data_IF_016733235281
#
_entry.id   IF_016733235281
#
_cell.length_a   1.000
_cell.length_b   1.000
_cell.length_c   1.000
_cell.angle_alpha   90.00
_cell.angle_beta   90.00
_cell.angle_gamma   90.00
#
_symmetry.space_group_name_H-M   'P 1'
#
loop_
_entity.id
_entity.type
_entity.pdbx_description
1 polymer ?
#
# COMPACT_ATOMS: atom_id res chain seq x y z
N UNK A 1 0.04 -29.46 8.60
CA UNK A 1 1.00 -28.65 7.70
C UNK A 1 0.01 -29.23 6.26
N UNK A 2 -0.72 -28.69 5.59
CA UNK A 2 -1.19 -28.49 4.15
C UNK A 2 -0.42 -28.61 2.91
N UNK A 3 0.21 -30.13 2.77
CA UNK A 3 0.54 -29.76 1.80
C UNK A 3 0.15 -28.60 0.05
N UNK A 4 -1.35 -29.02 0.09
CA UNK A 4 -1.31 -28.03 -1.10
C UNK A 4 -2.24 -27.25 -0.94
N UNK A 5 -2.44 -25.80 -1.20
CA UNK A 5 -3.49 -24.45 -1.09
C UNK A 5 -5.45 -25.13 -1.80
N UNK A 6 -6.29 -24.56 -1.35
CA UNK A 6 -7.12 -24.95 -2.25
C UNK A 6 -7.50 -23.36 -3.24
N UNK A 7 -8.73 -23.09 -3.97
CA UNK A 7 -8.98 -21.95 -4.30
C UNK A 7 -9.55 -21.13 -2.76
N UNK A 8 -10.23 -21.75 -2.35
CA UNK A 8 -10.47 -21.40 -1.12
C UNK A 8 -9.45 -20.42 0.03
N UNK A 9 -8.66 -21.58 -0.07
CA UNK A 9 -7.56 -20.82 0.98
C UNK A 9 -6.39 -21.20 0.28
N UNK A 10 -5.73 -20.39 -0.42
CA UNK A 10 -4.32 -20.72 -1.60
C UNK A 10 -3.18 -20.62 -0.51
N UNK A 11 -2.04 -21.23 -1.07
CA UNK A 11 -0.88 -21.33 -0.67
C UNK A 11 0.31 -21.02 -1.22
N UNK A 12 0.22 -19.78 -0.49
CA UNK A 12 2.14 -18.80 -0.73
C UNK A 12 2.52 -19.32 -0.08
N UNK A 13 3.71 -18.71 -0.35
CA UNK A 13 5.49 -19.03 -0.18
C UNK A 13 5.54 -19.06 1.44
N UNK A 14 6.74 -19.93 1.60
CA UNK A 14 6.55 -20.28 3.08
C UNK A 14 7.35 -18.81 3.62
N UNK A 15 7.15 -17.95 5.00
CA UNK A 15 7.73 -16.57 5.60
C UNK A 15 9.24 -17.58 6.09
N UNK A 16 8.95 -18.90 6.70
CA UNK A 16 10.01 -19.38 7.62
C UNK A 16 11.48 -19.81 5.94
N UNK A 17 11.52 -19.02 5.61
CA UNK A 17 12.29 -18.79 4.27
C UNK A 17 12.92 -17.15 3.94
N UNK A 18 12.38 -16.23 4.83
CA UNK A 18 12.34 -15.34 4.47
C UNK A 18 14.01 -14.58 4.57
N UNK A 19 14.39 -13.40 3.97
CA UNK A 19 15.24 -12.98 3.95
C UNK A 19 15.30 -11.51 4.46
N UNK A 20 15.97 -11.15 5.32
CA UNK A 20 16.45 -9.83 6.09
C UNK A 20 16.68 -9.43 4.38
N UNK A 21 16.12 -7.73 5.01
CA UNK A 21 16.25 -6.65 3.59
C UNK A 21 16.74 -5.41 4.62
N UNK A 22 17.59 -4.63 4.28
CA UNK A 22 18.01 -3.77 4.71
C UNK A 22 18.29 -2.71 4.18
N UNK A 23 17.69 -1.43 4.39
CA UNK A 23 17.54 -0.11 3.70
C UNK A 23 18.12 0.99 4.08
N UNK A 24 18.92 1.37 3.87
CA UNK A 24 19.50 2.75 4.77
C UNK A 24 18.88 3.96 4.21
N UNK A 25 18.27 4.69 5.00
CA UNK A 25 17.39 6.15 4.71
C UNK A 25 18.25 7.39 5.25
N UNK A 26 19.28 7.50 4.51
CA UNK A 26 20.43 8.51 5.33
C UNK A 26 20.69 8.51 7.05
N UNK A 27 20.58 9.23 7.85
CA UNK A 27 20.76 8.89 9.38
C UNK A 27 19.31 7.68 10.34
N UNK A 28 19.03 7.57 9.32
CA UNK A 28 17.73 6.44 9.80
C UNK A 28 18.17 5.22 9.06
N UNK A 29 17.45 3.86 9.34
CA UNK A 29 17.31 3.03 8.80
C UNK A 29 16.20 1.93 8.72
N UNK A 30 15.72 1.10 7.73
CA UNK A 30 15.07 -0.11 7.68
C UNK A 30 15.26 -1.10 7.49
N UNK A 31 14.62 -2.64 8.30
CA UNK A 31 14.90 -3.35 8.21
C UNK A 31 13.68 -4.41 7.93
N UNK A 32 13.09 -5.53 7.58
CA UNK A 32 12.04 -6.11 7.26
C UNK A 32 12.84 -7.60 6.94
N UNK A 33 11.50 -8.66 7.23
CA UNK A 33 11.60 -10.02 6.23
C UNK A 33 10.95 -10.59 5.26
N UNK A 34 10.74 -10.61 4.03
CA UNK A 34 10.65 -11.05 2.76
C UNK A 34 10.75 -11.82 2.19
N UNK A 35 10.05 -13.08 1.61
CA UNK A 35 10.58 -14.67 1.23
C UNK A 35 11.38 -13.97 0.00
N UNK A 36 11.97 -15.10 -0.72
CA UNK A 36 12.48 -15.12 -1.72
C UNK A 36 11.36 -14.46 -2.85
N UNK A 37 11.71 -14.23 -3.61
CA UNK A 37 10.53 -13.69 -5.02
C UNK A 37 10.21 -15.00 -5.17
N UNK A 38 8.68 -14.87 -5.65
CA UNK A 38 8.23 -15.95 -6.74
C UNK A 38 7.45 -15.38 -8.21
N UNK A 39 7.81 -14.55 -8.71
CA UNK A 39 7.15 -13.93 -9.87
C UNK A 39 5.87 -14.17 -10.36
N UNK A 40 4.96 -14.23 -10.68
CA UNK A 40 3.56 -14.27 -11.69
C UNK A 40 3.94 -14.36 -12.48
N UNK A 41 4.64 -13.58 -13.22
CA UNK A 41 5.26 -13.52 -14.60
C UNK A 41 6.80 -13.17 -14.96
N UNK A 42 7.26 -14.02 -14.82
CA UNK A 42 8.56 -14.71 -15.60
C UNK A 42 9.23 -13.21 -15.64
N UNK A 43 9.32 -12.65 -14.78
CA UNK A 43 10.73 -11.16 -14.98
C UNK A 43 11.68 -11.15 -14.13
N UNK A 44 12.65 -11.02 -14.33
CA UNK A 44 13.60 -10.28 -13.85
C UNK A 44 12.85 -8.97 -13.43
N UNK A 45 13.05 -8.60 -11.52
CA UNK A 45 13.08 -7.41 -11.07
C UNK A 45 14.17 -6.49 -11.40
N UNK A 46 14.18 -5.36 -11.62
CA UNK A 46 15.51 -4.48 -11.57
C UNK A 46 15.80 -4.71 -10.12
N UNK A 47 17.33 -4.17 -10.12
CA UNK A 47 17.75 -4.08 -8.37
C UNK A 47 17.75 -2.71 -8.13
N UNK A 48 16.52 -2.99 -6.57
CA UNK A 48 16.20 -1.46 -6.42
C UNK A 48 17.42 -1.48 -5.51
N UNK A 49 17.50 0.34 -5.24
CA UNK A 49 18.79 0.81 -4.32
C UNK A 49 18.50 0.33 -2.54
N UNK A 50 19.91 0.41 -2.44
CA UNK A 50 20.02 -0.36 -1.04
C UNK A 50 20.06 1.23 -0.07
N UNK A 51 20.12 2.38 -0.70
CA UNK A 51 19.88 3.24 0.20
C UNK A 51 19.31 4.23 -0.70
N UNK A 52 18.70 5.34 0.29
CA UNK A 52 18.04 7.01 -0.10
C UNK A 52 18.47 7.78 0.43
N UNK A 53 18.98 8.46 -0.30
CA UNK A 53 19.41 10.13 0.03
C UNK A 53 18.40 11.00 0.18
N UNK A 54 18.21 11.10 1.14
CA UNK A 54 16.46 12.24 1.54
C UNK A 54 17.43 13.53 1.48
N UNK A 55 18.32 13.82 1.18
CA UNK A 55 18.59 15.16 0.74
C UNK A 55 18.66 15.55 -0.83
N UNK A 56 18.51 14.70 -1.33
CA UNK A 56 18.83 14.39 -2.91
C UNK A 56 17.38 14.31 -3.86
N UNK A 57 16.72 16.05 -4.00
CA UNK A 57 15.58 15.77 -4.40
C UNK A 57 15.63 14.86 -5.99
N UNK A 58 16.73 15.57 -6.67
CA UNK A 58 16.98 14.65 -7.93
C UNK A 58 16.67 13.45 -8.25
N UNK A 59 17.08 12.69 -7.16
CA UNK A 59 16.62 11.28 -7.31
C UNK A 59 15.19 10.41 -7.00
N UNK A 60 14.49 11.85 -6.33
CA UNK A 60 13.13 11.08 -6.60
C UNK A 60 12.37 11.53 -7.82
N UNK A 61 11.26 10.58 -8.23
CA UNK A 61 10.28 10.78 -9.00
C UNK A 61 9.29 11.34 -8.91
N UNK A 62 8.69 12.40 -9.81
CA UNK A 62 7.76 13.10 -9.51
C UNK A 62 6.54 11.92 -9.48
N UNK A 63 5.54 12.62 -8.50
CA UNK A 63 4.50 11.60 -8.71
C UNK A 63 3.53 11.80 -9.56
N UNK A 64 2.95 11.22 -10.40
CA UNK A 64 2.30 11.42 -11.50
C UNK A 64 0.65 10.72 -11.10
N UNK A 65 -0.12 11.03 -11.53
CA UNK A 65 -1.83 10.26 -11.67
C UNK A 65 -1.73 9.31 -13.09
N UNK A 66 -2.31 8.29 -12.68
CA UNK A 66 -2.34 7.43 -14.19
C UNK A 66 -2.15 8.21 -16.00
N UNK A 67 -2.53 9.41 -15.72
CA UNK A 67 -2.37 10.22 -17.02
C UNK A 67 -1.62 10.70 -17.25
N UNK A 68 -0.28 10.66 -16.37
CA UNK A 68 1.12 11.07 -16.43
C UNK A 68 0.58 12.79 -15.78
N UNK A 69 0.04 13.29 -15.23
CA UNK A 69 -0.67 14.58 -14.93
C UNK A 69 1.04 14.27 -13.03
N UNK A 70 1.70 15.31 -12.97
CA UNK A 70 2.28 15.35 -12.28
C UNK A 70 1.72 16.24 -11.11
N UNK A 71 1.69 15.31 -9.76
CA UNK A 71 1.09 15.54 -8.57
C UNK A 71 2.43 16.66 -8.12
N UNK A 72 1.75 17.60 -7.36
CA UNK A 72 2.28 19.22 -7.41
C UNK A 72 2.63 18.59 -5.53
N UNK A 73 4.49 19.03 -4.98
CA UNK A 73 4.64 18.96 -4.10
C UNK A 73 4.63 17.16 -3.48
N UNK A 74 4.46 16.64 -4.27
CA UNK A 74 4.95 15.22 -4.07
C UNK A 74 6.15 14.61 -4.78
N UNK A 75 6.88 13.46 -4.45
CA UNK A 75 8.23 12.80 -5.08
C UNK A 75 8.17 11.75 -4.00
N UNK A 76 8.16 10.38 -5.15
CA UNK A 76 8.73 9.31 -4.28
C UNK A 76 9.56 8.69 -4.95
N UNK A 77 10.67 7.24 -4.58
CA UNK A 77 11.51 6.86 -4.51
C UNK A 77 11.27 5.40 -4.40
N UNK A 78 11.26 4.09 -4.93
CA UNK A 78 11.44 2.90 -4.51
C UNK A 78 12.64 2.32 -4.05
N UNK A 79 11.95 1.46 -3.32
CA UNK A 79 12.99 0.89 -2.09
C UNK A 79 13.21 -0.87 -2.34
N UNK A 80 11.95 -0.87 -2.34
CA UNK A 80 11.62 -2.31 -2.82
C UNK A 80 10.60 -2.82 -3.20
N UNK A 81 10.62 -3.86 -4.01
CA UNK A 81 9.48 -4.93 -4.83
C UNK A 81 9.48 -5.96 -5.06
N UNK A 82 8.64 -6.32 -4.73
CA UNK A 82 8.46 -7.92 -5.01
C UNK A 82 7.14 -8.65 -5.34
N UNK A 83 6.38 -9.78 -5.41
CA UNK A 83 5.55 -10.03 -6.15
C UNK A 83 5.36 -12.05 -5.38
N UNK A 84 4.14 -12.00 -4.79
CA UNK A 84 4.89 -13.47 -4.38
C UNK A 84 3.56 -14.67 -5.12
N UNK A 85 3.63 -15.33 -5.73
CA UNK A 85 2.59 -16.25 -6.05
C UNK A 85 1.72 -16.66 -5.14
N UNK A 86 0.16 -17.17 -5.38
CA UNK A 86 -0.35 -18.12 -4.73
C UNK A 86 -1.23 -19.47 -5.07
N UNK A 87 -0.84 -20.17 -4.69
CA UNK A 87 -1.67 -21.56 -5.66
C UNK A 87 -2.65 -22.05 -5.41
N UNK A 88 -3.37 -22.60 -5.87
CA UNK A 88 -5.00 -23.61 -5.50
C UNK A 88 -3.88 -25.09 -5.42
N UNK A 89 -5.21 -26.11 -6.13
CA UNK A 89 -4.54 -27.43 -6.05
C UNK A 89 -4.13 -27.63 -7.79
N UNK A 90 -3.21 -28.27 -7.60
CA UNK A 90 -1.65 -28.10 -8.68
C UNK A 90 -2.23 -28.07 -9.93
N UNK A 91 -3.29 -29.14 -10.13
CA UNK A 91 -3.75 -29.53 -11.75
C UNK A 91 -4.74 -29.08 -11.69
N UNK A 92 -5.79 -28.59 -10.79
CA UNK A 92 -7.04 -27.73 -11.49
C UNK A 92 -6.97 -26.33 -11.34
N UNK A 93 -6.10 -26.05 -9.94
CA UNK A 93 -5.64 -24.48 -10.25
C UNK A 93 -4.59 -24.26 -9.66
N UNK A 94 -3.43 -23.70 -10.46
CA UNK A 94 -2.35 -23.98 -10.31
C UNK A 94 -2.20 -22.12 -10.03
N UNK A 95 -2.86 -21.42 -9.99
CA UNK A 95 -2.91 -20.00 -9.54
C UNK A 95 -3.99 -19.43 -9.16
N UNK A 96 -4.22 -19.07 -8.08
CA UNK A 96 -5.38 -17.93 -7.39
C UNK A 96 -5.25 -16.85 -7.23
N UNK A 97 -3.57 -16.43 -7.00
CA UNK A 97 -3.86 -14.95 -7.26
C UNK A 97 -2.07 -14.87 -6.35
N UNK A 98 -1.73 -13.43 -6.31
CA UNK A 98 -0.67 -13.06 -5.47
C UNK A 98 -0.79 -11.71 -4.92
N UNK A 99 -0.12 -11.63 -4.18
CA UNK A 99 0.29 -10.13 -3.39
C UNK A 99 1.56 -10.06 -3.66
N UNK A 100 1.75 -8.50 -4.33
CA UNK A 100 2.77 -7.83 -4.27
C UNK A 100 3.21 -7.08 -3.08
N UNK A 101 4.07 -6.36 -3.23
CA UNK A 101 4.75 -5.32 -2.05
C UNK A 101 5.58 -4.31 -2.92
N UNK A 102 5.19 -3.59 -2.21
CA UNK A 102 6.03 -2.12 -2.88
C UNK A 102 6.55 -1.27 -1.37
N UNK A 103 7.92 -0.78 -1.57
CA UNK A 103 8.51 0.12 -0.34
C UNK A 103 9.28 1.48 -0.92
N UNK A 104 8.42 2.40 -0.65
CA UNK A 104 8.49 3.62 -1.17
C UNK A 104 8.34 4.73 0.10
N UNK A 105 9.68 5.40 -0.36
CA UNK A 105 9.82 6.18 0.02
C UNK A 105 9.18 7.83 -0.36
N UNK A 106 8.67 8.33 0.00
CA UNK A 106 8.21 9.51 -0.25
C UNK A 106 8.33 10.76 0.39
N UNK A 107 8.22 11.82 -0.56
CA UNK A 107 8.66 13.34 -0.09
C UNK A 107 7.39 14.54 -0.19
N UNK A 108 7.42 15.39 0.60
CA UNK A 108 6.37 16.08 0.29
C UNK A 108 7.05 17.87 0.39
N UNK A 109 7.22 18.04 -0.55
CA UNK A 109 7.72 19.35 -0.82
C UNK A 109 6.53 20.29 -0.50
N UNK A 110 7.06 21.64 0.01
CA UNK A 110 6.45 22.69 0.31
C UNK A 110 5.50 22.89 1.47
N UNK A 111 5.73 21.77 2.33
CA UNK A 111 5.08 21.83 3.33
C UNK A 111 5.68 23.18 4.52
N UNK A 112 4.37 23.61 5.19
CA UNK A 112 4.99 24.62 5.80
C UNK A 112 5.99 24.55 7.23
N UNK A 113 6.94 25.63 7.39
CA UNK A 113 7.88 25.39 7.97
C UNK A 113 7.38 24.83 9.54
N UNK A 114 6.26 25.49 10.27
CA UNK A 114 6.04 25.01 11.41
C UNK A 114 5.14 23.75 11.68
N UNK A 115 4.75 22.78 10.56
CA UNK A 115 4.50 21.63 10.52
C UNK A 115 5.10 20.16 10.06
N UNK A 116 4.97 19.19 10.54
CA UNK A 116 6.14 18.03 10.14
C UNK A 116 5.32 16.79 9.95
N UNK A 117 5.57 15.84 9.33
CA UNK A 117 4.94 14.79 9.07
C UNK A 117 4.79 14.13 10.38
N UNK A 118 5.52 13.96 11.81
CA UNK A 118 5.69 13.44 13.18
C UNK A 118 3.90 13.91 13.50
N UNK A 119 3.56 14.85 13.13
CA UNK A 119 2.07 15.66 13.79
C UNK A 119 1.28 14.01 12.74
N UNK A 120 0.56 13.89 13.31
CA UNK A 120 -0.49 12.66 13.14
C UNK A 120 -1.57 13.12 11.91
N UNK A 121 -2.10 14.30 11.91
CA UNK A 121 -2.76 14.96 11.21
C UNK A 121 -2.36 15.43 10.58
N UNK A 122 -1.41 15.94 10.01
CA UNK A 122 -0.56 16.85 9.16
C UNK A 122 -0.23 15.14 8.28
N UNK A 123 0.16 14.22 8.50
CA UNK A 123 0.39 13.01 7.79
C UNK A 123 -0.62 12.35 7.18
N UNK A 124 -1.56 12.04 8.19
CA UNK A 124 -3.04 11.63 7.74
C UNK A 124 -3.23 12.65 6.22
N UNK A 125 -3.54 13.91 6.99
CA UNK A 125 -4.31 14.53 5.37
C UNK A 125 -3.32 14.83 4.29
N UNK A 126 -2.04 14.48 4.29
CA UNK A 126 -1.31 14.59 3.59
C UNK A 126 -1.24 13.49 2.61
N UNK A 127 -1.66 12.27 3.12
CA UNK A 127 -1.44 10.88 2.42
C UNK A 127 -2.92 10.63 2.13
N UNK A 128 -4.20 11.10 2.29
CA UNK A 128 -5.29 11.16 2.24
C UNK A 128 -5.66 12.17 1.13
N UNK A 129 -5.07 13.29 1.02
CA UNK A 129 -5.39 14.60 0.17
C UNK A 129 -4.53 13.76 -0.91
N UNK A 130 -3.39 13.44 -1.24
CA UNK A 130 -2.94 12.59 -2.12
C UNK A 130 -3.32 11.58 -3.08
N UNK A 131 -4.09 10.11 -2.34
CA UNK A 131 -4.46 9.20 -2.31
C UNK A 131 -5.71 9.11 -3.20
N UNK A 132 -6.47 10.08 -2.47
CA UNK A 132 -7.97 11.16 -3.37
C UNK A 132 -7.00 11.27 -4.52
N UNK A 133 -6.33 12.59 -4.85
CA UNK A 133 -5.84 12.78 -6.32
C UNK A 133 -5.91 12.05 -6.79
N UNK A 134 -4.95 10.57 -6.50
CA UNK A 134 -4.48 9.67 -7.57
C UNK A 134 -5.71 8.62 -8.01
N UNK A 135 -7.08 8.76 -6.64
CA UNK A 135 -8.08 7.79 -7.42
C UNK A 135 -9.33 9.03 -8.35
N UNK A 136 -9.25 10.30 -7.93
CA UNK A 136 -10.04 10.91 -8.64
C UNK A 136 -9.56 11.84 -10.11
N UNK A 137 -8.43 12.18 -10.09
CA UNK A 137 -7.77 12.09 -11.51
C UNK A 137 -8.25 10.66 -12.54
N UNK A 138 -8.05 9.92 -12.13
CA UNK A 138 -8.54 8.66 -13.03
C UNK A 138 -10.31 9.12 -13.99
N UNK A 139 -10.85 9.57 -12.52
CA UNK A 139 -12.22 9.63 -12.81
C UNK A 139 -12.99 11.33 -13.68
N UNK A 140 -12.12 12.28 -13.34
CA UNK A 140 -11.99 13.23 -14.24
C UNK A 140 -12.21 13.29 -15.71
N UNK A 141 -10.86 12.43 -15.68
CA UNK A 141 -10.89 12.46 -17.47
C UNK A 141 -10.96 11.85 -18.56
N UNK A 142 -11.90 10.53 -18.27
CA UNK A 142 -11.66 9.02 -18.75
C UNK A 142 -13.27 9.20 -18.82
N UNK A 143 -14.25 9.63 -17.96
CA UNK A 143 -15.56 9.50 -17.86
C UNK A 143 -16.79 10.77 -18.03
N UNK A 144 -17.24 11.04 -18.89
CA UNK A 144 -18.26 12.16 -18.65
C UNK A 144 -19.36 11.01 -18.37
N UNK A 145 -20.19 11.32 -17.93
CA UNK A 145 -21.82 10.65 -17.00
C UNK A 145 -21.98 9.74 -18.70
N UNK A 146 -21.89 10.15 -20.04
CA UNK A 146 -22.34 9.71 -21.11
C UNK A 146 -21.35 8.38 -21.41
N UNK A 147 -20.55 8.34 -21.03
CA UNK A 147 -19.39 6.97 -21.02
C UNK A 147 -19.65 6.35 -20.13
N UNK A 148 -20.09 7.02 -18.68
CA UNK A 148 -20.32 5.82 -18.07
C UNK A 148 -22.06 4.84 -18.23
N UNK A 149 -22.76 5.97 -18.52
CA UNK A 149 -24.04 5.36 -18.78
C UNK A 149 -23.64 3.92 -20.05
N UNK A 150 -22.79 4.14 -20.86
CA UNK A 150 -22.10 3.21 -22.68
C UNK A 150 -21.36 2.13 -21.61
N UNK A 151 -20.88 2.58 -21.10
CA UNK A 151 -19.74 1.57 -20.25
C UNK A 151 -19.14 1.57 -18.87
N UNK A 152 -19.88 0.81 -18.29
CA UNK A 152 -19.99 0.27 -16.89
C UNK A 152 -18.92 0.06 -16.02
N UNK A 153 -17.85 -0.62 -17.05
CA UNK A 153 -16.74 -0.87 -16.87
C UNK A 153 -15.52 0.85 -16.29
N UNK A 154 -15.92 1.81 -16.85
CA UNK A 154 -15.27 3.08 -16.47
C UNK A 154 -15.72 3.70 -15.46
N UNK A 155 -16.80 3.18 -14.45
CA UNK A 155 -16.82 3.48 -12.96
C UNK A 155 -15.36 3.32 -12.60
N UNK A 156 -15.51 4.42 -11.11
CA UNK A 156 -14.60 4.43 -10.10
C UNK A 156 -13.74 2.99 -9.73
N UNK A 157 -12.84 2.68 -10.53
CA UNK A 157 -12.18 1.50 -10.03
C UNK A 157 -11.93 0.83 -8.78
N UNK A 158 -12.19 2.79 -7.77
CA UNK A 158 -11.25 2.23 -6.37
C UNK A 158 -12.44 3.28 -5.33
N UNK A 159 -12.55 2.07 -4.40
CA UNK A 159 -13.06 2.86 -3.42
C UNK A 159 -12.18 3.34 -2.33
N UNK A 160 -11.34 4.25 -1.61
CA UNK A 160 -10.88 4.77 -0.96
C UNK A 160 -10.60 6.39 -0.95
N UNK A 161 -9.33 6.46 -0.04
CA UNK A 161 -9.38 5.67 0.87
C UNK A 161 -9.92 5.25 1.92
N UNK A 162 -10.17 3.94 2.49
CA UNK A 162 -10.32 3.77 3.88
C UNK A 162 -10.11 2.64 4.67
N UNK A 163 -10.62 2.93 5.86
CA UNK A 163 -10.76 2.29 6.78
C UNK A 163 -9.36 2.53 7.50
N UNK A 164 -9.31 3.49 7.75
CA UNK A 164 -7.86 4.70 8.40
C UNK A 164 -7.62 4.14 9.73
N UNK A 165 -7.14 3.62 9.92
CA UNK A 165 -6.37 3.83 11.51
C UNK A 165 -4.86 4.13 12.32
N UNK A 166 -4.42 4.42 13.33
CA UNK A 166 -3.55 3.93 13.67
C UNK A 166 -3.06 3.01 14.38
N UNK A 167 -1.21 2.09 14.00
CA UNK A 167 -1.54 1.10 14.56
C UNK A 167 0.18 1.41 15.18
N UNK A 168 0.59 0.80 16.26
CA UNK A 168 1.56 1.24 16.72
C UNK A 168 2.74 -0.41 16.51
N UNK A 169 3.76 -0.31 15.97
CA UNK A 169 4.74 -1.16 15.70
C UNK A 169 5.95 -1.12 16.04
N UNK A 170 6.74 -2.02 16.98
CA UNK A 170 8.16 -2.06 17.45
C UNK A 170 8.66 -0.32 17.82
N UNK A 171 7.21 0.45 18.58
CA UNK A 171 7.59 1.66 18.65
C UNK A 171 7.81 2.68 17.76
N UNK A 172 6.93 2.39 16.63
CA UNK A 172 6.59 3.62 15.30
C UNK A 172 5.15 3.41 15.45
N UNK A 173 4.43 4.62 15.02
CA UNK A 173 3.50 5.00 14.66
C UNK A 173 3.16 4.50 13.23
N UNK A 174 2.11 3.77 12.65
CA UNK A 174 1.98 3.42 11.59
C UNK A 174 0.53 3.83 11.09
N UNK A 175 0.18 4.72 9.93
CA UNK A 175 -1.02 4.96 9.53
C UNK A 175 -1.33 3.62 8.23
N UNK A 176 -2.00 3.05 8.92
CA UNK A 176 -3.10 1.69 8.04
C UNK A 176 -4.07 2.84 7.30
N UNK A 177 -4.21 1.92 5.47
CA UNK A 177 -5.37 2.57 4.93
C UNK A 177 -5.44 1.64 4.12
N UNK A 178 -6.97 1.58 3.83
CA UNK A 178 -7.28 0.44 2.48
C UNK A 178 -7.81 1.06 1.40
N UNK A 179 -7.87 0.69 0.46
CA UNK A 179 -8.43 1.23 -0.88
C UNK A 179 -8.80 -0.71 -1.60
N UNK A 180 -9.94 -0.36 -2.19
CA UNK A 180 -10.51 -1.23 -2.70
C UNK A 180 -11.04 -1.27 -4.17
N UNK A 181 -10.88 -2.08 -4.93
CA UNK A 181 -11.01 -1.84 -6.44
C UNK A 181 -12.64 -2.17 -6.83
N UNK A 182 -13.17 -1.83 -7.03
CA UNK A 182 -14.55 -2.33 -7.56
C UNK A 182 -15.28 -3.22 -8.67
N UNK A 183 -14.61 -2.93 -9.92
CA UNK A 183 -14.85 -3.66 -10.74
C UNK A 183 -13.40 -4.44 -11.25
N UNK A 184 -11.92 -4.49 -10.16
CA UNK A 184 -11.17 -5.68 -10.03
C UNK A 184 -11.12 -6.36 -8.67
N UNK A 185 -10.91 -7.27 -8.85
CA UNK A 185 -10.60 -8.44 -7.67
C UNK A 185 -9.09 -8.04 -7.00
N UNK A 186 -8.69 -6.66 -7.54
CA UNK A 186 -7.38 -6.25 -6.65
C UNK A 186 -7.83 -5.52 -5.02
N UNK A 187 -7.03 -5.31 -4.29
CA UNK A 187 -7.29 -4.81 -3.11
C UNK A 187 -6.20 -4.21 -2.65
N UNK A 188 -5.44 -2.92 -2.10
CA UNK A 188 -4.35 -2.55 -1.70
C UNK A 188 -4.71 -2.04 -0.14
N UNK A 189 -3.69 -2.44 0.26
CA UNK A 189 -3.11 -1.58 1.67
C UNK A 189 -2.12 -0.97 1.67
N UNK A 190 -2.01 0.08 2.51
CA UNK A 190 -1.02 0.66 2.69
C UNK A 190 -0.86 1.31 4.41
N UNK A 191 0.35 0.80 4.78
CA UNK A 191 1.29 1.61 5.71
C UNK A 191 2.13 2.40 5.75
N UNK A 192 1.83 3.20 6.85
CA UNK A 192 2.91 5.02 6.36
C UNK A 192 2.72 5.35 7.47
N UNK A 193 4.19 5.30 7.51
CA UNK A 193 4.96 6.21 8.99
C UNK A 193 6.26 7.09 8.21
N UNK A 194 5.69 8.09 9.54
CA UNK A 194 7.01 9.33 9.31
C UNK A 194 8.44 8.70 9.07
N UNK A 195 9.56 9.33 8.55
CA UNK A 195 11.02 8.96 8.80
C UNK A 195 11.61 10.20 9.02
N UNK A 196 11.48 11.93 8.45
CA UNK A 196 11.83 13.15 8.87
C UNK A 196 10.21 13.83 8.96
N UNK A 197 10.60 15.03 9.35
CA UNK A 197 9.50 16.43 8.94
C UNK A 197 8.84 16.14 7.66
N UNK A 198 9.63 15.84 6.80
CA UNK A 198 9.04 15.82 5.09
C UNK A 198 8.73 14.70 4.09
N UNK A 199 9.38 13.66 4.90
CA UNK A 199 9.33 12.40 3.81
C UNK A 199 8.81 10.96 5.11
N UNK A 200 7.47 9.87 4.71
CA UNK A 200 6.77 8.96 4.96
C UNK A 200 8.06 7.90 4.54
N UNK A 201 7.76 6.65 4.87
CA UNK A 201 7.84 5.52 4.25
C UNK A 201 6.53 4.54 3.71
N UNK A 202 6.35 4.06 2.62
CA UNK A 202 4.82 3.44 2.94
C UNK A 202 5.17 2.07 1.96
N UNK A 203 4.78 1.26 2.70
CA UNK A 203 4.46 -0.14 2.68
C UNK A 203 2.88 -0.57 1.74
N UNK A 204 3.27 -0.85 0.86
CA UNK A 204 2.03 -0.73 -0.49
C UNK A 204 1.83 -2.29 -0.65
N UNK A 205 0.97 -2.99 0.07
CA UNK A 205 0.45 -4.22 -0.35
C UNK A 205 -0.52 -4.46 -1.60
N UNK A 206 -0.98 -5.15 -2.66
CA UNK A 206 -1.44 -5.37 -3.62
C UNK A 206 -2.29 -6.75 -3.55
N UNK A 207 -3.48 -7.10 -3.31
CA UNK A 207 -3.51 -8.48 -3.56
C UNK A 207 -4.48 -8.81 -4.48
N UNK A 208 -4.11 -9.36 -5.63
CA UNK A 208 -5.04 -10.04 -6.55
C UNK A 208 -5.63 -10.98 -6.56
N UNK A 209 -6.61 -11.21 -6.92
CA UNK A 209 -7.00 -12.80 -6.51
C UNK A 209 -7.77 -13.54 -7.90
N UNK A 210 -7.96 -14.46 -8.51
CA UNK A 210 -8.48 -15.17 -9.57
C UNK A 210 -9.33 -16.22 -9.28
N UNK A 211 -10.52 -16.50 -9.84
CA UNK A 211 -11.18 -17.52 -9.57
C UNK A 211 -11.35 -18.10 -11.10
N UNK A 212 -11.61 -19.58 -10.74
CA UNK A 212 -11.72 -20.39 -12.26
C UNK A 212 -13.18 -20.16 -12.75
N UNK A 213 -13.89 -19.60 -12.47
CA UNK A 213 -15.46 -18.68 -13.06
C UNK A 213 -15.50 -17.33 -13.82
N UNK A 214 -14.03 -17.18 -13.64
CA UNK A 214 -13.75 -15.92 -14.49
C UNK A 214 -13.95 -14.36 -13.66
N UNK A 215 -13.69 -13.46 -13.84
CA UNK A 215 -13.06 -12.19 -12.72
C UNK A 215 -14.55 -11.58 -12.63
N UNK A 216 -15.36 -12.51 -12.18
CA UNK A 216 -16.40 -11.75 -11.32
C UNK A 216 -16.35 -11.64 -9.99
N UNK A 217 -16.12 -10.49 -10.08
CA UNK A 217 -15.73 -9.61 -8.68
C UNK A 217 -16.58 -9.57 -7.02
N UNK A 218 -17.76 -9.41 -7.55
CA UNK A 218 -18.84 -9.82 -6.60
C UNK A 218 -19.09 -11.51 -5.87
N UNK A 219 -18.43 -12.15 -6.36
CA UNK A 219 -18.05 -13.51 -5.91
C UNK A 219 -16.73 -13.94 -5.11
N UNK A 220 -15.99 -13.27 -5.92
CA UNK A 220 -14.14 -13.37 -5.39
C UNK A 220 -14.07 -14.00 -3.48
N UNK A 221 -14.71 -13.03 -3.36
CA UNK A 221 -14.46 -12.90 -1.46
C UNK A 221 -14.80 -14.29 -0.92
N UNK A 222 -16.06 -15.08 -1.88
CA UNK A 222 -16.93 -16.37 -1.11
C UNK A 222 -16.12 -17.35 -1.74
N UNK A 223 -14.78 -17.48 -2.34
CA UNK A 223 -14.26 -18.50 -3.52
C UNK A 223 -12.70 -18.43 -3.01
N UNK A 224 -12.00 -16.77 -3.26
CA UNK A 224 -10.78 -17.28 -2.68
C UNK A 224 -10.71 -16.18 -1.45
N UNK A 225 -10.81 -16.37 -0.47
CA UNK A 225 -10.37 -15.67 0.97
C UNK A 225 -9.00 -14.86 0.94
N UNK A 226 -9.29 -13.59 1.76
CA UNK A 226 -8.02 -12.79 1.48
C UNK A 226 -6.97 -12.94 2.57
N UNK A 227 -7.24 -14.40 3.28
CA UNK A 227 -6.82 -14.14 4.76
C UNK A 227 -5.27 -14.93 4.92
N UNK A 228 -5.15 -15.90 3.52
CA UNK A 228 -3.52 -16.46 3.91
C UNK A 228 -2.59 -15.15 2.58
N UNK A 229 -3.31 -14.14 2.35
CA UNK A 229 -2.64 -13.14 1.85
C UNK A 229 -2.28 -11.65 2.53
N UNK A 230 -3.32 -12.05 3.70
CA UNK A 230 -2.99 -11.01 4.84
C UNK A 230 -2.13 -11.74 5.88
N UNK A 231 -2.55 -12.70 5.78
CA UNK A 231 -1.33 -13.81 7.05
C UNK A 231 0.29 -13.18 6.49
N UNK A 232 0.48 -13.43 5.14
CA UNK A 232 1.56 -13.06 4.45
C UNK A 232 2.23 -11.71 5.05
N UNK A 233 0.99 -10.85 4.16
CA UNK A 233 0.92 -9.31 4.84
C UNK A 233 1.48 -8.93 6.21
N UNK A 234 1.34 -9.48 7.13
CA UNK A 234 1.24 -9.41 8.71
C UNK A 234 2.62 -10.04 8.93
N UNK A 235 2.65 -10.89 8.56
CA UNK A 235 4.21 -11.65 9.32
C UNK A 235 5.38 -10.79 8.49
N UNK A 236 5.30 -10.34 6.79
CA UNK A 236 6.23 -9.07 6.47
C UNK A 236 6.47 -7.70 7.97
N UNK A 237 4.90 -7.22 7.83
CA UNK A 237 4.86 -5.92 8.47
C UNK A 237 5.27 -6.41 10.35
N UNK A 238 4.95 -6.98 11.08
CA UNK A 238 5.45 -7.69 12.20
C UNK A 238 6.97 -7.50 12.10
N UNK A 239 7.56 -8.49 10.83
CA UNK A 239 9.00 -8.09 10.81
C UNK A 239 10.00 -7.00 10.73
N UNK A 240 9.03 -5.42 10.25
CA UNK A 240 9.47 -4.09 10.20
C UNK A 240 10.02 -3.60 11.61
N UNK A 241 11.15 -3.06 11.12
CA UNK A 241 11.83 -2.47 12.27
C UNK A 241 11.92 -1.23 11.56
N UNK A 242 11.87 0.02 11.77
CA UNK A 242 12.26 1.25 11.29
C UNK A 242 12.86 1.95 13.08
N UNK A 243 14.76 1.97 12.28
CA UNK A 243 15.27 2.96 13.39
C UNK A 243 15.15 4.50 12.95
N UNK A 244 14.87 5.23 13.45
CA UNK A 244 15.22 6.72 13.27
C UNK A 244 16.11 7.06 14.13
N UNK A 245 17.01 7.95 13.24
CA UNK A 245 18.04 8.35 14.13
C UNK A 245 17.77 9.42 15.59
N UNK A 246 18.75 9.74 16.52
CA UNK A 246 18.34 10.50 17.22
C UNK A 246 17.91 11.68 17.15
N UNK A 247 18.13 12.35 16.09
CA UNK A 247 17.90 13.78 15.96
C UNK A 247 16.19 13.31 15.19
N UNK A 248 15.75 12.60 14.41
CA UNK A 248 14.73 12.39 14.44
C UNK A 248 13.68 11.68 15.58
N UNK A 249 14.26 11.24 16.40
CA UNK A 249 13.59 10.87 17.48
C UNK A 249 13.26 11.59 18.19
N UNK A 250 14.21 12.58 18.59
CA UNK A 250 13.75 13.93 19.42
C UNK A 250 12.91 14.63 18.81
N UNK A 251 12.76 14.73 17.16
CA UNK A 251 11.95 15.76 16.94
C UNK A 251 10.20 15.21 16.49
N UNK A 252 10.26 13.84 16.78
CA UNK A 252 8.74 13.09 16.59
C UNK A 252 8.73 13.22 17.75
N UNK A 253 9.43 13.01 19.32
CA UNK A 253 8.92 13.18 20.67
C UNK A 253 8.87 14.34 20.74
N UNK A 254 9.34 15.82 20.15
CA UNK A 254 8.57 17.02 20.81
C UNK A 254 7.63 17.53 19.90
N UNK A 255 7.12 17.02 18.54
CA UNK A 255 6.31 16.95 18.01
C UNK A 255 4.90 16.53 18.66
N UNK A 256 4.75 15.32 19.33
CA UNK A 256 4.27 14.62 20.06
C UNK A 256 3.71 15.53 21.47
N UNK A 257 4.75 16.34 21.94
CA UNK A 257 3.88 16.67 23.07
C UNK A 257 3.11 18.25 22.63
N UNK A 258 3.03 18.49 21.53
CA UNK A 258 2.09 19.09 20.62
C UNK A 258 0.70 18.61 21.08
N UNK A 259 -0.58 19.71 21.04
CA UNK A 259 -1.51 18.82 20.77
C UNK A 259 -1.70 18.33 19.29
N UNK A 260 -2.15 17.47 18.89
CA UNK A 260 -2.21 16.65 17.50
C UNK A 260 -3.12 17.95 17.24
N UNK A 261 -2.64 18.55 15.44
CA UNK A 261 -3.65 19.01 14.65
C UNK A 261 -4.87 18.38 14.23
N UNK A 262 -6.37 18.96 14.30
CA UNK A 262 -7.48 18.45 13.90
C UNK A 262 -7.33 17.35 13.13
N UNK A 263 -7.47 16.07 13.09
CA UNK A 263 -7.71 14.85 12.41
C UNK A 263 -8.68 14.31 11.73
N UNK A 264 -8.64 14.93 9.97
CA UNK A 264 -9.37 14.29 8.84
C UNK A 264 -10.48 13.05 9.38
N UNK A 265 -11.35 13.22 9.44
CA UNK A 265 -12.09 12.74 9.64
C UNK A 265 -12.35 11.38 8.14
N UNK A 266 -11.94 10.08 8.96
CA UNK A 266 -11.87 8.82 7.95
C UNK A 266 -13.09 8.18 7.42
N UNK A 267 -13.61 8.00 6.60
CA UNK A 267 -14.81 7.56 5.82
C UNK A 267 -14.89 5.69 6.59
N UNK A 268 -14.89 5.74 7.25
CA UNK A 268 -15.32 4.26 7.48
C UNK A 268 -16.38 3.28 6.76
N UNK A 269 -16.51 2.70 6.01
CA UNK A 269 -17.32 2.14 5.22
C UNK A 269 -17.51 0.49 5.62
N UNK A 270 -19.00 0.54 6.36
CA UNK A 270 -19.29 -1.12 6.75
C UNK A 270 -19.16 -1.73 5.61
N UNK A 271 -18.99 -3.42 6.30
CA UNK A 271 -19.55 -4.75 4.92
C UNK A 271 -20.22 -4.32 4.29
N UNK A 272 -21.28 -4.03 4.76
CA UNK A 272 -22.79 -3.69 3.41
C UNK A 272 -22.65 -2.80 2.91
N UNK A 273 -22.18 -1.70 3.30
CA UNK A 273 -21.75 -0.80 2.04
C UNK A 273 -20.64 -0.77 1.43
N UNK A 274 -19.79 -1.45 1.76
CA UNK A 274 -19.06 -1.86 0.55
C UNK A 274 -19.62 -3.11 -0.62
N UNK A 275 -20.66 -3.91 0.04
CA UNK A 275 -20.90 -4.74 -1.04
C UNK A 275 -22.30 -4.37 -1.86
N UNK A 276 -22.63 -2.78 -1.37
CA UNK A 276 -23.96 -2.05 -1.96
C UNK A 276 -22.78 -1.24 -3.07
N UNK A 277 -21.73 -0.80 -2.63
CA UNK A 277 -20.84 -0.23 -3.46
C UNK A 277 -20.21 -1.13 -4.91
N UNK A 278 -20.04 -2.31 -4.33
CA UNK A 278 -20.06 -3.47 -5.84
C UNK A 278 -20.96 -3.52 -6.71
N UNK A 279 -22.18 -3.46 -6.34
CA UNK A 279 -23.49 -3.53 -7.25
C UNK A 279 -24.01 -2.46 -7.68
N UNK A 280 -23.35 -1.83 -7.60
CA UNK A 280 -23.91 -0.44 -8.38
C UNK A 280 -22.90 -0.37 -10.02
#
# INVERSE_FOLDING_TARGET
MRLFGTEKLPKGPSFRSARLICKDLGCSSLEFKAPAPRPAFGGRWEEEPGSVDLNSPARFELAETWDKKVIEGMRWQRLYSNNWRFNGFPIIQPRVGYLSCFVDVHAVDGLPINESLFDFGVLADQVLTNRELCIYARTEEGYTEAALDVNPDLWPDVLGPVNSQWLNKHGNDWLYIEEQQLTDTAYAINWISPITHQHYVCFRFVIRRYSIEGPNAYRIEERVRPDTFLDLMHQIMDSVKLELCEEMKAERDRIRTIEPSERRPVIEFTPEQLKVAKHV
#
